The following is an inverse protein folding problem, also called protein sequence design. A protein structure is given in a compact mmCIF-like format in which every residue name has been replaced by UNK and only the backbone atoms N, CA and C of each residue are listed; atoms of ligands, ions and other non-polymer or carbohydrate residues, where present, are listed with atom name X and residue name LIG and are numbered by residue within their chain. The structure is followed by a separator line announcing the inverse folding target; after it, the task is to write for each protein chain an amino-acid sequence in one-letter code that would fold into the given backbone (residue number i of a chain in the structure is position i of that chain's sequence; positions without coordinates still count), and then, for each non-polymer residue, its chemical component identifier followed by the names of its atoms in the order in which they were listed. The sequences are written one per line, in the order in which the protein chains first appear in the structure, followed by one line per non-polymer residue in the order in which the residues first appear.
data_IF_741869355118
#
_entry.id   IF_741869355118
#
_cell.length_a   1.000
_cell.length_b   1.000
_cell.length_c   1.000
_cell.angle_alpha   90.00
_cell.angle_beta   90.00
_cell.angle_gamma   90.00
#
_symmetry.space_group_name_H-M   'P 1'
#
loop_
_entity.id
_entity.type
_entity.pdbx_description
1 polymer ?
#
# COMPACT_ATOMS: atom_id res chain seq x y z
N UNK A 1 6.73 26.51 -8.40
CA UNK A 1 6.05 25.48 -8.44
C UNK A 1 6.58 24.25 -9.00
N UNK A 2 7.58 24.58 -9.27
CA UNK A 2 8.62 23.19 -10.25
C UNK A 2 9.16 22.28 -9.25
N UNK A 3 9.11 22.69 -7.85
CA UNK A 3 9.78 21.37 -7.14
C UNK A 3 8.44 20.59 -6.19
N UNK A 4 7.34 21.23 -6.68
CA UNK A 4 6.25 20.56 -5.97
C UNK A 4 5.97 19.34 -7.40
N UNK A 5 5.91 19.75 -8.31
CA UNK A 5 5.71 18.83 -9.42
C UNK A 5 6.58 17.66 -9.56
N UNK A 6 7.87 17.88 -9.90
CA UNK A 6 9.09 16.92 -9.28
C UNK A 6 8.54 16.15 -8.01
N UNK A 7 8.17 16.65 -7.30
CA UNK A 7 8.04 15.86 -6.05
C UNK A 7 6.71 14.73 -6.13
N UNK A 8 5.51 15.45 -6.27
CA UNK A 8 4.63 14.72 -6.91
C UNK A 8 4.77 13.58 -8.12
N UNK A 9 5.86 13.76 -8.80
CA UNK A 9 5.79 12.74 -10.21
C UNK A 9 6.85 11.68 -9.03
N UNK A 10 8.15 12.19 -8.57
CA UNK A 10 8.51 10.80 -7.79
C UNK A 10 8.10 9.99 -7.04
N UNK A 11 6.79 10.68 -6.22
CA UNK A 11 5.99 9.69 -5.49
C UNK A 11 5.03 8.73 -6.22
N UNK A 12 4.61 9.24 -7.46
CA UNK A 12 3.54 8.30 -8.27
C UNK A 12 5.09 7.18 -9.10
N UNK A 13 5.94 7.89 -9.39
CA UNK A 13 6.81 6.62 -9.45
C UNK A 13 7.06 5.45 -8.85
N UNK A 14 7.41 5.97 -7.02
CA UNK A 14 7.35 5.41 -6.00
C UNK A 14 6.45 4.24 -6.00
N UNK A 15 5.37 4.75 -5.67
CA UNK A 15 3.99 4.05 -5.75
C UNK A 15 4.23 3.17 -6.59
N UNK A 16 4.43 3.11 -7.99
CA UNK A 16 4.35 1.84 -9.17
C UNK A 16 5.47 1.35 -8.70
N UNK A 17 6.78 1.88 -8.55
CA UNK A 17 7.66 0.47 -7.54
C UNK A 17 7.35 -0.28 -7.23
N UNK A 18 6.89 0.63 -6.26
CA UNK A 18 6.11 -0.35 -4.40
C UNK A 18 5.38 -1.60 -5.24
N UNK A 19 4.50 -0.89 -5.80
CA UNK A 19 3.74 -1.82 -6.52
C UNK A 19 3.95 -3.17 -6.99
N UNK A 20 4.75 -2.79 -8.25
CA UNK A 20 5.24 -4.29 -8.59
C UNK A 20 6.11 -4.67 -7.63
N UNK A 21 7.08 -4.31 -7.15
CA UNK A 21 8.20 -4.96 -5.91
C UNK A 21 7.15 -5.75 -5.17
N UNK A 22 6.15 -5.39 -4.81
CA UNK A 22 4.67 -6.02 -4.03
C UNK A 22 3.80 -7.06 -4.27
N UNK A 23 3.87 -7.22 -5.62
CA UNK A 23 3.25 -7.82 -6.62
C UNK A 23 3.85 -8.99 -6.63
N UNK A 24 5.43 -9.03 -6.85
CA UNK A 24 5.91 -9.94 -7.27
C UNK A 24 6.77 -10.88 -5.76
N UNK A 25 6.74 -10.30 -4.91
CA UNK A 25 6.82 -10.47 -3.18
C UNK A 25 5.60 -11.52 -2.97
N UNK A 26 4.32 -11.21 -3.18
CA UNK A 26 3.23 -11.16 -2.42
C UNK A 26 2.73 -12.24 -3.44
N UNK A 27 2.51 -13.37 -3.31
CA UNK A 27 1.57 -14.67 -4.20
C UNK A 27 0.22 -13.91 -4.29
N UNK A 28 -0.33 -14.30 -5.31
CA UNK A 28 -1.94 -14.20 -5.38
C UNK A 28 -2.42 -14.35 -4.53
N UNK A 29 -2.67 -15.53 -4.14
CA UNK A 29 -3.40 -16.36 -3.12
C UNK A 29 -3.47 -15.68 -1.86
N UNK A 30 -2.11 -15.02 -1.21
CA UNK A 30 -2.05 -14.13 0.40
C UNK A 30 -2.56 -12.42 0.08
N UNK A 31 -2.38 -12.06 -1.85
CA UNK A 31 -3.02 -10.79 -1.84
C UNK A 31 -4.09 -10.99 -1.67
N UNK A 32 -4.86 -12.15 -2.32
CA UNK A 32 -6.18 -12.08 -2.27
C UNK A 32 -6.98 -12.21 -0.53
N UNK A 33 -5.96 -12.80 0.26
CA UNK A 33 -6.61 -12.86 1.56
C UNK A 33 -6.07 -11.91 2.01
N UNK A 34 -5.08 -10.85 2.26
CA UNK A 34 -4.84 -9.75 2.79
C UNK A 34 -5.88 -8.90 2.28
N UNK A 35 -6.27 -8.46 1.02
CA UNK A 35 -7.62 -7.89 0.81
C UNK A 35 -8.80 -7.99 1.49
N UNK A 36 -9.36 -9.47 1.61
CA UNK A 36 -10.68 -9.58 1.91
C UNK A 36 -10.22 -9.49 3.51
N UNK A 37 -9.32 -9.35 4.28
CA UNK A 37 -9.45 -9.03 5.45
C UNK A 37 -9.10 -7.15 5.96
N UNK A 38 -8.35 -6.51 4.90
CA UNK A 38 -8.43 -5.48 5.27
C UNK A 38 -9.70 -4.82 4.71
N UNK A 39 -10.36 -5.25 3.91
CA UNK A 39 -11.70 -4.65 2.91
C UNK A 39 -12.94 -5.24 3.99
N UNK A 40 -12.94 -6.13 4.73
CA UNK A 40 -13.90 -6.53 5.29
C UNK A 40 -14.87 -5.62 5.84
N UNK A 41 -14.22 -4.68 6.38
CA UNK A 41 -14.98 -3.66 7.33
C UNK A 41 -14.17 -2.09 6.55
N UNK A 42 -15.08 -1.14 6.06
CA UNK A 42 -14.19 0.08 5.35
C UNK A 42 -13.96 0.64 6.46
N UNK A 43 -15.10 0.89 7.32
CA UNK A 43 -14.86 1.80 8.42
C UNK A 43 -13.29 1.72 9.24
N UNK A 44 -13.00 0.31 9.45
CA UNK A 44 -12.22 -0.55 10.13
C UNK A 44 -10.81 -0.04 9.16
N UNK A 45 -10.86 -0.07 8.17
CA UNK A 45 -9.84 0.23 6.85
C UNK A 45 -9.64 1.46 7.31
N UNK A 46 -10.30 2.37 7.33
CA UNK A 46 -10.35 3.61 7.39
C UNK A 46 -9.48 4.17 8.64
N UNK A 47 -9.54 3.38 9.72
CA UNK A 47 -9.43 4.07 11.26
C UNK A 47 -7.71 2.91 10.92
N UNK A 48 -7.80 2.09 10.42
CA UNK A 48 -6.51 1.56 10.81
C UNK A 48 -5.48 2.08 9.90
N UNK A 49 -6.04 2.74 8.71
CA UNK A 49 -5.18 3.53 7.56
C UNK A 49 -4.80 4.82 8.43
N UNK A 50 -5.70 5.52 8.83
CA UNK A 50 -5.12 6.59 10.13
C UNK A 50 -4.30 6.45 10.65
N UNK A 51 -4.64 5.49 12.09
CA UNK A 51 -3.60 5.64 12.50
C UNK A 51 -2.25 5.02 12.09
N UNK A 52 -2.04 3.82 10.68
CA UNK A 52 -0.73 3.60 9.82
C UNK A 52 -0.24 4.99 9.70
N UNK A 53 -0.53 5.95 8.97
CA UNK A 53 -0.23 7.02 8.30
C UNK A 53 0.02 8.09 9.40
N UNK A 54 -0.56 8.25 10.52
CA UNK A 54 0.10 9.18 11.69
C UNK A 54 1.07 8.59 12.19
N UNK A 55 1.03 7.33 12.55
CA UNK A 55 2.43 7.04 12.70
C UNK A 55 3.70 6.96 11.83
N UNK A 56 3.44 6.70 10.71
CA UNK A 56 4.50 7.25 9.23
C UNK A 56 4.73 8.73 9.79
N UNK A 57 3.94 9.54 9.45
CA UNK A 57 4.14 10.89 9.39
C UNK A 57 4.60 11.27 10.82
N UNK A 58 4.42 10.51 12.01
CA UNK A 58 4.71 11.01 13.48
C UNK A 58 6.15 10.36 13.22
N UNK A 59 6.67 9.38 13.21
CA UNK A 59 7.88 8.93 13.47
C UNK A 59 9.15 9.19 12.44
N UNK A 60 8.53 9.85 11.23
CA UNK A 60 9.21 10.35 10.02
C UNK A 60 9.67 11.70 10.58
N UNK A 61 8.60 12.60 11.05
CA UNK A 61 8.80 13.85 11.80
C UNK A 61 9.50 13.36 12.76
N UNK A 62 9.59 12.74 13.75
CA UNK A 62 10.45 12.61 15.12
C UNK A 62 11.71 12.24 15.08
N UNK A 63 11.82 11.48 13.86
CA UNK A 63 13.49 10.88 13.26
C UNK A 63 13.92 12.13 12.97
N UNK A 64 13.59 12.53 12.13
CA UNK A 64 14.08 14.20 11.21
C UNK A 64 14.50 15.24 12.17
N UNK A 65 13.32 15.53 13.16
CA UNK A 65 14.15 16.42 14.06
C UNK A 65 15.05 16.38 15.19
N UNK A 66 14.98 14.86 15.23
CA UNK A 66 16.09 14.36 15.84
C UNK A 66 17.59 14.62 15.04
N UNK A 67 17.35 14.28 13.95
CA UNK A 67 18.91 14.53 12.84
C UNK A 67 19.03 15.81 12.11
N UNK A 68 17.83 16.90 12.73
CA UNK A 68 18.23 18.39 12.06
C UNK A 68 17.84 18.65 11.21
N UNK A 69 17.57 17.20 10.30
CA UNK A 69 16.79 16.99 9.08
C UNK A 69 15.84 17.85 8.50
N UNK A 70 14.55 18.21 9.25
CA UNK A 70 13.72 18.66 9.42
C UNK A 70 13.00 19.24 8.04
N UNK A 71 13.87 20.07 6.83
CA UNK A 71 13.85 20.51 6.16
C UNK A 71 13.44 19.03 4.80
N UNK A 72 13.63 18.29 4.91
CA UNK A 72 13.44 16.85 4.27
C UNK A 72 12.44 16.57 4.49
N UNK A 73 11.15 16.84 5.57
CA UNK A 73 9.95 16.17 6.11
C UNK A 73 9.15 15.91 5.27
N UNK A 74 8.65 17.05 4.25
CA UNK A 74 7.92 16.98 2.98
C UNK A 74 8.69 16.71 1.56
N UNK A 75 9.53 15.40 2.00
CA UNK A 75 10.23 14.57 0.62
C UNK A 75 10.18 13.41 1.60
N UNK A 76 10.34 12.93 2.83
CA UNK A 76 10.68 11.54 2.86
C UNK A 76 9.13 11.44 3.77
N UNK A 77 8.22 12.27 4.57
CA UNK A 77 6.93 11.76 5.34
C UNK A 77 6.06 10.96 3.86
N UNK A 78 5.84 11.76 2.68
CA UNK A 78 5.41 11.51 1.46
C UNK A 78 5.72 10.14 0.73
N UNK A 79 7.45 10.24 0.39
CA UNK A 79 7.49 9.24 -0.04
C UNK A 79 7.26 7.87 0.74
N UNK A 80 7.22 7.38 2.34
CA UNK A 80 7.15 6.56 3.34
C UNK A 80 5.40 6.50 2.77
N UNK A 81 4.59 7.12 2.72
CA UNK A 81 3.49 7.08 2.18
C UNK A 81 2.93 6.41 1.17
N UNK A 82 3.68 7.29 0.03
CA UNK A 82 3.64 6.78 -1.11
C UNK A 82 4.16 4.93 -1.55
N UNK A 83 5.16 4.41 -0.74
CA UNK A 83 5.44 2.99 -0.20
C UNK A 83 3.88 2.28 -0.09
N UNK A 84 3.93 3.02 1.26
CA UNK A 84 2.18 2.11 1.83
C UNK A 84 1.22 1.84 1.20
N UNK A 85 0.66 3.50 -0.03
CA UNK A 85 -0.29 3.39 -1.19
C UNK A 85 0.06 2.33 -1.98
N UNK A 86 1.34 2.28 -2.25
CA UNK A 86 1.65 1.11 -3.59
C UNK A 86 1.85 -0.51 -3.06
N UNK A 87 1.93 -0.25 -1.96
CA UNK A 87 1.56 -2.23 -0.89
C UNK A 87 0.41 -1.79 -0.87
N UNK A 88 -1.13 -1.63 -0.60
CA UNK A 88 -2.46 -1.07 -0.56
C UNK A 88 -2.92 -1.65 -1.86
N UNK A 89 -2.28 -1.14 -2.91
CA UNK A 89 -2.53 -1.02 -4.71
C UNK A 89 -2.31 -2.15 -4.83
N UNK A 90 -1.27 -2.66 -4.79
CA UNK A 90 -0.81 -4.19 -4.85
C UNK A 90 -1.84 -5.17 -4.38
N UNK A 91 -2.34 -5.19 -3.04
CA UNK A 91 -3.35 -6.11 -2.66
C UNK A 91 -4.53 -6.16 -3.42
N UNK A 92 -4.80 -5.57 -4.10
CA UNK A 92 -6.31 -5.32 -4.90
C UNK A 92 -6.13 -6.65 -5.74
N UNK A 93 -7.05 -7.48 -5.86
CA UNK A 93 -7.08 -8.55 -6.79
C UNK A 93 -7.22 -8.20 -8.04
N UNK A 94 -6.34 -8.54 -9.40
CA UNK A 94 -6.72 -8.36 -10.47
C UNK A 94 -7.43 -9.20 -11.24
N UNK A 95 -8.83 -8.71 -11.34
CA UNK A 95 -9.86 -10.08 -12.55
C UNK A 95 -8.82 -11.14 -12.99
N UNK A 96 -9.15 -12.23 -12.54
CA UNK A 96 -8.83 -13.61 -12.66
C UNK A 96 -8.62 -14.20 -12.14
N UNK A 97 -7.91 -13.97 -10.85
CA UNK A 97 -7.26 -15.23 -9.68
C UNK A 97 -8.13 -15.53 -8.75
N UNK A 98 -9.53 -15.28 -8.54
CA UNK A 98 -10.26 -15.77 -7.96
C UNK A 98 -11.42 -16.82 -8.68
N UNK A 99 -11.26 -17.21 -9.52
CA UNK A 99 -12.68 -17.87 -10.09
C UNK A 99 -12.12 -19.24 -10.10
N UNK A 100 -11.21 -19.84 -9.80
CA UNK A 100 -11.08 -21.29 -9.91
C UNK A 100 -10.69 -22.06 -8.78
N UNK A 101 -11.22 -21.28 -7.96
CA UNK A 101 -11.68 -21.96 -6.20
C UNK A 101 -12.88 -22.17 -6.52
N UNK A 102 -13.81 -22.14 -7.27
CA UNK A 102 -15.01 -22.25 -6.84
C UNK A 102 -15.49 -23.35 -8.15
N UNK A 103 -14.52 -23.74 -9.23
CA UNK A 103 -14.39 -24.74 -10.00
C UNK A 103 -14.34 -26.37 -9.20
N UNK A 104 -13.16 -26.78 -8.69
CA UNK A 104 -13.03 -27.26 -8.41
C UNK A 104 -13.84 -28.66 -7.36
N UNK A 105 -14.77 -27.72 -6.56
CA UNK A 105 -15.99 -27.81 -5.62
C UNK A 105 -17.40 -28.49 -6.66
N UNK A 106 -17.43 -28.22 -7.67
CA UNK A 106 -18.39 -28.60 -8.24
C UNK A 106 -18.68 -30.10 -8.81
N UNK A 107 -16.87 -30.33 -9.38
CA UNK A 107 -16.74 -31.83 -10.29
C UNK A 107 -16.99 -33.11 -9.35
N UNK A 108 -17.29 -33.01 -7.96
CA UNK A 108 -17.54 -34.19 -7.41
C UNK A 108 -18.40 -34.78 -6.84
N UNK A 109 -20.02 -33.98 -7.63
CA UNK A 109 -21.14 -34.38 -7.61
C UNK A 109 -21.70 -35.00 -8.85
N UNK A 110 -21.18 -35.89 -9.53
CA UNK A 110 -21.16 -36.55 -9.92
C UNK A 110 -20.97 -38.66 -10.08
#
# INVERSE_FOLDING_TARGET
MKNFLISASVDIFLILLSYFLFVKIISGPTRHKLYEKFFRSFARFIIYLFFITLLITGLSAFILYRTSYIAYINIISPALVSVLVGFLMSTVPTKGEGDNSNITTKSNDF
#
